data_IF_775164683612
#
_entry.id   IF_775164683612
#
_cell.length_a   1.000
_cell.length_b   1.000
_cell.length_c   1.000
_cell.angle_alpha   90.00
_cell.angle_beta   90.00
_cell.angle_gamma   90.00
#
_symmetry.space_group_name_H-M   'P 1'
#
loop_
_entity.id
_entity.type
_entity.pdbx_description
1 polymer ?
#
# COMPACT_ATOMS: atom_id res chain seq x y z
N UNK A 1 5.45 17.30 20.25
CA UNK A 1 4.20 17.59 19.61
C UNK A 1 3.03 16.35 19.93
N UNK A 2 3.51 15.50 19.49
CA UNK A 2 2.29 14.08 19.27
C UNK A 2 1.75 13.66 20.69
N UNK A 3 2.62 13.49 21.92
CA UNK A 3 2.19 13.30 22.84
C UNK A 3 1.46 14.37 23.60
N UNK A 4 1.67 15.90 23.94
CA UNK A 4 0.98 17.09 24.31
C UNK A 4 -0.58 17.03 23.14
N UNK A 5 -0.62 16.55 22.22
CA UNK A 5 -2.10 16.18 21.74
C UNK A 5 -2.57 14.50 21.93
N UNK A 6 -2.23 14.10 22.59
CA UNK A 6 -2.74 12.79 23.04
C UNK A 6 -2.77 11.67 21.84
N UNK A 7 -2.43 12.13 20.89
CA UNK A 7 -1.82 10.86 19.61
C UNK A 7 -1.50 9.94 20.23
N UNK A 8 -1.97 8.35 19.36
CA UNK A 8 -1.55 7.21 19.25
C UNK A 8 -0.42 6.82 18.68
N UNK A 9 0.12 7.66 17.51
CA UNK A 9 0.80 7.17 16.32
C UNK A 9 1.44 8.08 16.07
N UNK A 10 2.18 7.70 14.56
CA UNK A 10 2.92 8.82 14.25
C UNK A 10 2.93 8.14 12.67
N UNK A 11 2.55 9.12 11.31
CA UNK A 11 2.64 8.60 10.15
C UNK A 11 3.17 9.40 9.39
N UNK A 12 4.45 8.63 8.49
CA UNK A 12 4.95 9.38 7.54
C UNK A 12 4.29 8.87 6.33
N UNK A 13 3.78 10.22 5.38
CA UNK A 13 3.52 9.78 3.99
C UNK A 13 3.39 11.10 3.04
N UNK A 14 3.29 11.79 2.25
CA UNK A 14 3.63 12.08 2.04
C UNK A 14 5.04 13.25 1.69
N UNK A 15 6.37 13.12 1.16
CA UNK A 15 6.05 12.07 -0.22
C UNK A 15 6.15 10.64 0.43
N UNK A 16 7.03 9.98 -0.26
CA UNK A 16 7.64 8.62 0.41
C UNK A 16 8.29 8.82 1.53
N UNK A 17 8.39 7.74 2.01
CA UNK A 17 8.69 7.29 3.62
C UNK A 17 10.28 7.19 3.18
N UNK A 18 10.65 6.55 2.23
CA UNK A 18 12.16 5.89 2.20
C UNK A 18 12.97 7.40 1.57
N UNK A 19 12.60 7.86 0.77
CA UNK A 19 12.82 8.90 0.26
C UNK A 19 13.72 10.26 0.92
N UNK A 20 13.49 10.10 2.19
CA UNK A 20 13.99 10.61 3.74
C UNK A 20 14.01 9.64 4.59
N UNK A 21 14.82 8.66 4.62
CA UNK A 21 14.76 7.53 5.11
C UNK A 21 15.71 7.75 6.37
N UNK A 22 16.62 8.37 6.66
CA UNK A 22 17.12 8.85 7.81
C UNK A 22 16.52 9.40 8.62
N UNK A 23 15.59 10.24 8.60
CA UNK A 23 14.91 11.07 8.94
C UNK A 23 13.18 10.31 9.81
N UNK A 24 12.83 9.44 9.00
CA UNK A 24 11.91 9.02 9.16
C UNK A 24 12.88 7.27 10.11
N UNK A 25 13.55 7.08 10.09
CA UNK A 25 14.35 6.09 10.97
C UNK A 25 14.92 6.28 12.37
N UNK A 26 15.54 7.57 12.53
CA UNK A 26 15.47 8.64 13.75
C UNK A 26 14.09 8.96 14.49
N UNK A 27 13.52 9.48 13.67
CA UNK A 27 11.63 9.41 14.60
C UNK A 27 11.27 8.04 14.76
N UNK A 28 11.21 7.44 14.38
CA UNK A 28 10.67 5.75 14.33
C UNK A 28 11.26 5.68 15.76
N UNK A 29 12.78 5.60 16.30
CA UNK A 29 13.35 5.10 17.28
C UNK A 29 12.31 6.18 18.43
N UNK A 30 12.68 7.46 18.52
CA UNK A 30 11.79 8.48 19.45
C UNK A 30 10.79 7.99 19.30
N UNK A 31 9.75 8.12 18.60
CA UNK A 31 8.34 7.34 18.68
C UNK A 31 8.15 6.28 19.49
N UNK A 32 8.87 5.26 19.46
CA UNK A 32 8.99 3.91 20.54
C UNK A 32 9.23 4.02 21.60
N UNK A 33 10.68 5.03 21.83
CA UNK A 33 10.85 5.50 23.41
C UNK A 33 9.75 6.56 24.25
N UNK A 34 8.75 7.15 23.17
CA UNK A 34 7.66 7.48 23.85
C UNK A 34 6.47 6.92 23.57
N UNK A 35 5.95 5.34 23.14
CA UNK A 35 4.97 4.75 23.58
C UNK A 35 4.07 5.35 22.52
N UNK A 36 4.70 5.63 21.16
CA UNK A 36 3.72 5.99 19.82
C UNK A 36 3.94 4.88 19.27
N UNK A 37 2.86 4.71 18.37
CA UNK A 37 2.87 3.65 17.28
C UNK A 37 3.38 4.75 16.00
N UNK A 38 3.92 3.56 15.22
CA UNK A 38 4.50 4.17 13.98
C UNK A 38 3.87 3.68 12.49
N UNK A 39 3.96 4.34 11.92
CA UNK A 39 3.26 4.03 10.34
C UNK A 39 3.68 4.36 9.25
N UNK A 40 3.85 3.40 8.18
CA UNK A 40 3.97 3.85 6.93
C UNK A 40 2.86 4.02 6.29
N UNK A 41 2.82 4.93 5.32
CA UNK A 41 2.30 5.26 3.77
C UNK A 41 3.00 5.24 2.42
N UNK A 42 3.19 4.48 2.46
CA UNK A 42 4.44 4.41 1.23
C UNK A 42 4.17 3.13 0.06
N UNK A 43 4.80 3.66 -0.86
CA UNK A 43 4.33 2.91 -2.78
C UNK A 43 4.97 1.40 -2.50
N UNK A 44 5.94 1.00 -1.13
CA UNK A 44 6.53 -0.25 -0.62
C UNK A 44 7.59 -0.96 -1.65
N UNK A 45 8.42 0.31 -2.58
CA UNK A 45 9.58 0.09 -3.36
C UNK A 45 10.49 0.82 -2.55
N UNK A 46 11.20 -0.23 -1.61
CA UNK A 46 12.41 0.23 -1.39
C UNK A 46 13.54 -1.00 -0.76
N UNK A 47 14.65 -0.75 -0.91
CA UNK A 47 15.31 -2.10 -0.82
C UNK A 47 15.56 -2.87 0.64
N UNK A 48 15.53 -4.29 0.31
CA UNK A 48 15.77 -5.01 1.39
C UNK A 48 16.31 -4.47 2.54
N UNK A 49 17.32 -4.03 3.07
CA UNK A 49 18.51 -3.67 3.56
C UNK A 49 17.54 -2.25 4.52
N UNK A 50 16.86 -1.67 3.96
CA UNK A 50 16.43 -0.45 4.25
C UNK A 50 14.74 -0.80 5.14
N UNK A 51 14.24 -1.99 4.46
CA UNK A 51 13.11 -2.78 5.34
C UNK A 51 13.78 -3.51 6.92
N UNK A 52 14.81 -4.42 6.41
CA UNK A 52 15.63 -4.75 7.58
C UNK A 52 16.04 -3.44 8.65
N UNK A 53 16.25 -2.52 8.31
CA UNK A 53 16.61 -1.46 9.44
C UNK A 53 15.27 -0.97 9.70
N UNK A 54 14.20 -0.64 9.72
CA UNK A 54 13.04 -0.09 9.68
C UNK A 54 12.27 -0.65 10.35
N UNK A 55 12.19 -2.07 10.33
CA UNK A 55 10.70 -3.02 10.15
C UNK A 55 10.91 -3.33 11.96
N UNK A 56 11.92 -3.14 12.86
CA UNK A 56 11.97 -3.29 14.13
C UNK A 56 11.38 -1.90 14.70
N UNK A 57 11.24 -0.87 13.96
CA UNK A 57 9.95 0.27 14.58
C UNK A 57 9.53 0.63 13.74
N UNK A 58 8.99 -0.04 12.97
CA UNK A 58 7.62 0.02 12.49
C UNK A 58 6.51 -1.18 12.70
N UNK A 59 5.27 0.03 13.59
CA UNK A 59 4.56 -1.08 13.58
C UNK A 59 2.77 -1.26 12.32
N UNK A 60 3.27 -0.30 11.78
CA UNK A 60 2.12 -0.40 9.96
C UNK A 60 2.56 0.29 9.30
N UNK A 61 2.17 -0.66 8.03
CA UNK A 61 2.30 0.16 7.06
C UNK A 61 1.08 -0.03 6.17
N UNK A 62 0.27 1.04 5.13
CA UNK A 62 -0.67 1.17 4.07
C UNK A 62 0.20 0.77 3.02
N UNK A 63 0.70 -0.14 2.49
CA UNK A 63 1.14 -0.17 1.24
C UNK A 63 0.32 -0.13 -0.17
N UNK A 64 0.96 1.02 -1.14
CA UNK A 64 -0.04 1.54 -2.89
C UNK A 64 0.41 -0.26 -3.51
N UNK A 65 -0.09 -0.96 -3.13
CA UNK A 65 0.20 -2.28 -4.36
C UNK A 65 -0.63 -1.89 -5.64
N UNK A 66 0.36 -0.63 -6.74
CA UNK A 66 -0.32 -0.30 -7.94
C UNK A 66 -0.64 -1.00 -9.09
N UNK A 67 -0.42 -2.34 -9.51
CA UNK A 67 -0.84 -3.12 -10.40
C UNK A 67 -0.07 -4.25 -9.96
N UNK A 68 -0.66 -5.20 -10.90
CA UNK A 68 0.10 -6.64 -11.25
C UNK A 68 1.19 -7.17 -12.32
N UNK A 69 0.88 -5.86 -13.28
CA UNK A 69 2.07 -6.54 -14.20
C UNK A 69 3.68 -5.50 -14.01
N UNK A 70 4.81 -6.17 -14.48
CA UNK A 70 5.83 -5.48 -14.25
C UNK A 70 5.69 -4.17 -15.34
N UNK A 71 5.12 -4.60 -16.54
CA UNK A 71 4.60 -3.39 -17.53
C UNK A 71 3.88 -2.26 -16.84
N UNK A 72 3.11 -2.36 -16.17
CA UNK A 72 2.73 -1.75 -15.43
C UNK A 72 3.57 -0.29 -14.84
N UNK A 73 4.13 -1.05 -13.66
CA UNK A 73 5.52 -0.78 -12.51
C UNK A 73 6.69 -0.02 -13.82
N UNK A 74 7.04 -0.88 -14.72
CA UNK A 74 8.24 -0.19 -15.19
C UNK A 74 7.71 1.63 -16.56
N UNK A 75 6.40 1.18 -16.98
CA UNK A 75 6.01 2.26 -18.20
C UNK A 75 5.26 3.32 -17.33
N UNK A 76 4.79 3.35 -16.16
CA UNK A 76 3.90 4.34 -15.61
C UNK A 76 4.43 4.81 -14.06
N UNK A 77 5.43 4.14 -12.89
CA UNK A 77 6.00 3.93 -11.94
C UNK A 77 7.64 4.32 -12.05
N UNK A 78 7.94 3.79 -13.08
CA UNK A 78 9.66 3.81 -13.45
C UNK A 78 10.20 2.97 -11.98
N UNK A 79 9.07 1.64 -12.34
CA UNK A 79 9.62 0.69 -11.18
C UNK A 79 9.99 -0.75 -11.64
N UNK A 80 9.86 -1.67 -10.57
CA UNK A 80 9.45 -3.38 -10.91
C UNK A 80 8.47 -3.45 -9.58
N UNK A 81 7.90 -4.93 -10.31
CA UNK A 81 6.63 -5.00 -9.97
C UNK A 81 7.18 -6.29 -8.17
N UNK A 82 8.35 -6.70 -8.60
CA UNK A 82 8.73 -8.13 -7.77
C UNK A 82 9.26 -7.50 -6.71
N UNK A 83 9.87 -6.34 -6.06
CA UNK A 83 10.40 -5.51 -5.01
C UNK A 83 9.20 -5.30 -3.86
N UNK A 84 8.31 -4.69 -4.68
CA UNK A 84 6.89 -4.42 -3.94
C UNK A 84 6.32 -5.78 -3.24
N UNK A 85 6.10 -6.93 -4.55
CA UNK A 85 5.38 -7.93 -3.78
C UNK A 85 6.15 -8.14 -2.53
N UNK A 86 7.53 -8.71 -2.69
CA UNK A 86 8.75 -9.20 -1.64
C UNK A 86 8.21 -8.67 -0.48
N UNK A 87 8.84 -7.17 -0.81
CA UNK A 87 8.45 -6.33 0.48
C UNK A 87 7.27 -6.20 1.39
N UNK A 88 5.99 -6.26 1.02
CA UNK A 88 4.38 -6.28 1.41
C UNK A 88 4.86 -8.00 1.86
N UNK A 89 5.34 -9.04 1.34
CA UNK A 89 5.52 -10.40 2.16
C UNK A 89 6.27 -10.35 3.49
N UNK A 90 7.43 -10.05 3.57
CA UNK A 90 8.63 -9.35 4.48
C UNK A 90 7.73 -8.55 5.79
N UNK A 91 7.08 -7.46 5.20
CA UNK A 91 6.88 -6.74 6.08
C UNK A 91 5.63 -7.50 6.60
N UNK A 92 4.72 -8.08 6.40
CA UNK A 92 3.83 -8.97 6.86
C UNK A 92 4.74 -10.22 8.24
N UNK A 93 5.50 -10.99 7.02
CA UNK A 93 6.20 -11.80 8.11
C UNK A 93 7.35 -11.57 9.57
N UNK A 94 7.45 -10.12 9.04
CA UNK A 94 8.16 -9.45 10.16
C UNK A 94 7.02 -9.02 11.70
N UNK A 95 5.59 -8.79 10.98
CA UNK A 95 4.75 -8.83 12.12
C UNK A 95 4.06 -7.52 12.34
N UNK A 96 4.74 -6.37 11.04
CA UNK A 96 4.21 -5.22 10.57
C UNK A 96 2.48 -5.50 10.58
N UNK A 97 1.58 -4.36 10.86
CA UNK A 97 0.06 -4.64 10.58
C UNK A 97 0.19 -3.95 9.08
N UNK A 98 -0.05 -4.79 8.26
CA UNK A 98 -0.02 -4.10 6.21
C UNK A 98 -1.48 -4.30 6.35
N UNK A 99 -1.83 -3.03 5.81
CA UNK A 99 -2.75 -3.30 4.88
C UNK A 99 -2.66 -2.15 3.31
N UNK A 100 -3.16 -2.58 2.39
CA UNK A 100 -3.35 -2.56 0.84
C UNK A 100 -4.05 -1.95 -0.11
N UNK A 101 -3.55 -0.72 -0.39
CA UNK A 101 -4.69 0.47 -0.65
C UNK A 101 -3.94 0.34 -2.98
N UNK A 102 -5.47 -0.31 -3.22
CA UNK A 102 -5.23 -0.03 -4.94
C UNK A 102 -5.76 0.78 -5.63
N UNK A 103 -5.38 1.79 -6.18
CA UNK A 103 -5.67 3.26 -7.21
C UNK A 103 -6.26 2.40 -8.18
N UNK A 104 -7.53 2.13 -8.96
CA UNK A 104 -7.75 1.28 -9.72
C UNK A 104 -8.13 2.47 -10.83
N UNK A 105 -7.25 2.16 -11.72
CA UNK A 105 -6.83 3.04 -13.27
C UNK A 105 -7.65 2.58 -14.45
N UNK A 106 -8.81 3.24 -15.19
CA UNK A 106 -9.12 2.68 -16.39
C UNK A 106 -8.50 2.51 -17.27
N UNK A 107 -8.31 1.13 -18.02
CA UNK A 107 -7.56 0.89 -19.09
C UNK A 107 -5.78 0.90 -18.85
N UNK A 108 -5.46 0.57 -17.47
CA UNK A 108 -4.39 0.11 -17.13
C UNK A 108 -3.85 -0.96 -15.97
N UNK A 109 -4.90 -0.70 -15.36
CA UNK A 109 -5.21 -1.71 -14.09
C UNK A 109 -6.19 -2.74 -13.59
N UNK A 110 -7.14 -2.13 -14.10
CA UNK A 110 -8.62 -2.21 -14.13
C UNK A 110 -9.01 -3.55 -14.79
N UNK A 111 -8.29 -4.45 -15.68
CA UNK A 111 -8.71 -5.68 -16.28
C UNK A 111 -8.90 -6.91 -15.13
N UNK A 112 -9.65 -7.85 -15.77
CA UNK A 112 -10.23 -8.80 -15.01
C UNK A 112 -9.26 -9.57 -14.16
N UNK A 113 -8.16 -9.83 -15.34
CA UNK A 113 -6.61 -10.46 -15.03
C UNK A 113 -6.02 -9.76 -14.05
N UNK A 114 -5.99 -8.60 -13.89
CA UNK A 114 -4.96 -7.97 -13.08
C UNK A 114 -5.73 -7.94 -11.94
N UNK A 115 -7.25 -7.69 -11.69
CA UNK A 115 -7.56 -7.47 -10.16
C UNK A 115 -7.83 -9.12 -9.30
N UNK A 116 -7.63 -10.14 -10.15
CA UNK A 116 -7.60 -10.89 -10.09
C UNK A 116 -6.46 -11.89 -9.48
N UNK A 117 -5.09 -11.35 -10.14
CA UNK A 117 -3.98 -11.46 -9.74
C UNK A 117 -3.58 -10.66 -8.38
N UNK A 118 -4.12 -9.27 -8.65
CA UNK A 118 -4.04 -8.75 -7.15
C UNK A 118 -4.90 -9.06 -6.20
N UNK A 119 -6.09 -9.83 -6.07
CA UNK A 119 -6.71 -10.40 -5.29
C UNK A 119 -6.39 -11.26 -4.62
N UNK A 120 -5.48 -12.46 -5.46
CA UNK A 120 -5.04 -13.60 -5.33
C UNK A 120 -3.78 -13.07 -4.13
N UNK A 121 -2.78 -12.15 -4.88
CA UNK A 121 -1.50 -12.39 -4.16
C UNK A 121 -2.02 -11.99 -2.80
N UNK A 122 -2.84 -10.87 -2.54
CA UNK A 122 -3.53 -10.92 -1.05
C UNK A 122 -3.71 -11.92 -0.27
N UNK A 123 -4.59 -12.83 -0.74
CA UNK A 123 -5.07 -14.26 -0.26
C UNK A 123 -4.16 -14.57 -0.22
N UNK A 124 -3.29 -14.90 -0.88
CA UNK A 124 -2.20 -15.63 -0.64
C UNK A 124 -0.98 -15.30 0.50
N UNK A 125 -0.91 -14.36 0.65
CA UNK A 125 -0.05 -13.43 1.99
C UNK A 125 -1.09 -13.72 3.14
N UNK A 126 -2.09 -12.86 3.22
CA UNK A 126 -3.19 -13.32 4.51
C UNK A 126 -4.34 -12.54 4.22
N UNK A 127 -5.58 -13.63 4.30
CA UNK A 127 -7.04 -13.47 4.02
C UNK A 127 -7.23 -12.46 4.94
N UNK A 128 -6.34 -11.86 6.16
CA UNK A 128 -7.20 -11.03 7.01
C UNK A 128 -6.46 -9.45 6.63
N UNK A 129 -5.70 -9.54 5.38
CA UNK A 129 -4.68 -8.15 5.46
C UNK A 129 -5.95 -7.08 4.90
N UNK A 130 -5.94 -6.25 5.00
CA UNK A 130 -7.51 -4.89 4.62
C UNK A 130 -6.83 -4.51 3.30
N UNK A 131 -8.00 -4.52 2.50
CA UNK A 131 -7.79 -4.25 1.11
C UNK A 131 -8.44 -3.42 0.61
N UNK A 132 -8.02 -2.21 0.35
CA UNK A 132 -8.75 -1.19 -0.01
C UNK A 132 -8.73 -0.98 -1.54
N UNK A 133 -9.74 -0.81 -2.24
CA UNK A 133 -9.96 -0.09 -3.87
C UNK A 133 -10.86 0.89 -3.66
N UNK A 134 -9.50 2.49 -4.65
CA UNK A 134 -9.90 3.77 -4.68
C UNK A 134 -9.92 4.09 -5.82
N UNK A 135 -10.57 4.78 -6.32
CA UNK A 135 -11.48 5.56 -7.37
C UNK A 135 -10.21 6.23 -7.61
N UNK A 136 -10.10 6.13 -8.96
CA UNK A 136 -9.12 7.00 -9.80
C UNK A 136 -9.66 8.43 -10.50
N UNK A 137 -10.02 9.86 -10.34
CA UNK A 137 -10.39 11.11 -11.05
C UNK A 137 -8.69 11.35 -11.85
N UNK A 138 -9.03 12.42 -13.05
CA UNK A 138 -8.19 12.33 -14.02
C UNK A 138 -7.64 14.11 -13.43
N UNK A 139 -5.80 13.35 -13.48
CA UNK A 139 -5.41 14.74 -12.90
C UNK A 139 -3.81 14.47 -13.82
N UNK A 140 -3.02 15.33 -14.09
CA UNK A 140 -1.72 16.09 -14.57
C UNK A 140 -2.28 15.46 -16.11
N UNK A 141 -1.08 14.75 -16.38
CA UNK A 141 -0.60 13.55 -17.67
C UNK A 141 -1.84 12.38 -17.64
N UNK A 142 -2.67 12.39 -16.90
CA UNK A 142 -3.94 11.35 -16.97
C UNK A 142 -5.40 12.03 -17.69
N UNK A 143 -5.39 13.38 -17.53
CA UNK A 143 -6.30 14.18 -17.70
C UNK A 143 -7.77 13.00 -19.03
N UNK A 144 -6.86 12.46 -19.53
CA UNK A 144 -7.63 11.91 -20.67
C UNK A 144 -8.29 10.35 -20.04
N UNK A 145 -8.03 10.26 -19.27
CA UNK A 145 -8.13 9.14 -19.04
C UNK A 145 -9.76 9.17 -17.92
N UNK A 146 -10.67 8.56 -18.04
CA UNK A 146 -11.76 8.31 -17.38
C UNK A 146 -11.40 7.89 -15.75
N UNK A 147 -12.33 9.04 -15.08
CA UNK A 147 -12.63 8.38 -13.57
C UNK A 147 -12.98 7.02 -13.65
N UNK A 148 -12.81 6.30 -12.39
CA UNK A 148 -12.73 4.73 -12.47
C UNK A 148 -14.53 4.51 -12.49
N UNK A 149 -15.36 4.07 -12.90
CA UNK A 149 -16.43 3.55 -12.78
C UNK A 149 -17.07 2.97 -11.73
N UNK A 150 -18.16 2.76 -10.67
CA UNK A 150 -18.00 2.36 -9.19
C UNK A 150 -18.49 1.46 -9.69
N UNK A 151 -19.27 0.49 -11.08
CA UNK A 151 -19.27 -0.97 -10.93
C UNK A 151 -17.72 -1.42 -11.16
N UNK A 152 -17.21 -0.93 -11.94
CA UNK A 152 -15.83 -1.32 -11.70
C UNK A 152 -15.27 -1.87 -10.24
N UNK A 153 -15.03 -0.65 -9.77
CA UNK A 153 -14.91 -1.09 -7.71
C UNK A 153 -15.76 -1.95 -7.16
N UNK A 154 -17.06 -1.95 -7.37
CA UNK A 154 -18.01 -3.20 -6.83
C UNK A 154 -17.04 -4.61 -7.40
N UNK A 155 -17.01 -4.66 -8.24
CA UNK A 155 -16.72 -6.01 -9.19
C UNK A 155 -15.31 -6.54 -8.22
N UNK A 156 -14.57 -5.48 -8.50
CA UNK A 156 -13.19 -5.77 -7.77
C UNK A 156 -13.64 -6.53 -5.83
N UNK A 157 -14.24 -5.49 -5.39
CA UNK A 157 -14.66 -5.70 -4.30
C UNK A 157 -15.52 -7.15 -4.26
N UNK A 158 -16.41 -7.49 -5.19
CA UNK A 158 -16.90 -9.24 -4.68
C UNK A 158 -15.61 -9.92 -5.30
N UNK A 159 -14.47 -9.58 -6.14
CA UNK A 159 -13.57 -10.53 -6.44
C UNK A 159 -12.73 -11.10 -5.49
N UNK A 160 -12.67 -9.89 -4.08
CA UNK A 160 -11.88 -10.08 -3.21
C UNK A 160 -12.50 -10.40 -2.03
N UNK A 161 -14.01 -10.63 -1.47
CA UNK A 161 -14.84 -11.19 -0.54
C UNK A 161 -14.69 -12.96 -1.58
N UNK A 162 -14.99 -13.00 -2.58
CA UNK A 162 -15.06 -14.26 -3.15
C UNK A 162 -13.62 -15.15 -3.12
N UNK A 163 -12.44 -14.70 -2.89
CA UNK A 163 -11.16 -14.78 -2.39
C UNK A 163 -10.92 -15.42 -1.22
N UNK A 164 -12.40 -15.03 0.03
CA UNK A 164 -12.02 -15.04 1.09
C UNK A 164 -11.49 -13.35 1.90
N UNK A 165 -11.22 -12.87 1.49
CA UNK A 165 -10.35 -11.22 2.21
C UNK A 165 -11.52 -10.89 3.11
N UNK A 166 -11.04 -10.67 4.40
CA UNK A 166 -11.94 -10.09 4.99
C UNK A 166 -12.43 -8.91 5.33
N UNK A 167 -11.55 -8.23 4.82
CA UNK A 167 -11.45 -6.43 4.99
C UNK A 167 -11.74 -6.01 3.54
N UNK A 168 -12.56 -5.84 2.98
CA UNK A 168 -12.24 -5.28 1.80
C UNK A 168 -13.54 -4.08 1.76
N UNK A 169 -12.91 -2.92 1.69
CA UNK A 169 -13.15 -1.21 1.42
C UNK A 169 -13.38 -0.79 0.23
N UNK A 170 -13.85 0.04 -0.35
CA UNK A 170 -14.69 0.51 -1.52
C UNK A 170 -14.43 2.10 -1.37
N UNK A 171 -13.16 3.05 -0.88
CA UNK A 171 -13.55 4.52 -1.45
C UNK A 171 -13.55 5.49 -2.13
N UNK A 172 -13.64 6.70 -2.01
CA UNK A 172 -14.11 7.80 -3.31
C UNK A 172 -14.99 7.95 -4.22
#
# INVERSE_FOLDING_TARGET
MARANHCKSISWTYNEPTMWFEYTYDSAKLAQKNDLKTVYVTNGYMSSESLDIIAPYLDAANVDLKGMSDKFYTELCQAHLDPVLENIQTMHDEGIHVEITNLVIPGYNDSVEDLQALVKFVAEVDVNIPLHFTRFYPHYQMSDVQPTPVGTLDKAQKMAKEAGIRYVYVGN
#
